data_IF_547063433508
#
_entry.id   IF_547063433508
#
_cell.length_a   1.000
_cell.length_b   1.000
_cell.length_c   1.000
_cell.angle_alpha   90.00
_cell.angle_beta   90.00
_cell.angle_gamma   90.00
#
_symmetry.space_group_name_H-M   'P 1'
#
loop_
_entity.id
_entity.type
_entity.pdbx_description
1 polymer ?
#
# COMPACT_ATOMS: atom_id res chain seq x y z
N UNK A 1 3.90 42.89 -6.35
CA UNK A 1 3.28 43.31 -5.52
C UNK A 1 4.18 44.13 -4.11
N UNK A 2 4.27 43.55 -3.58
CA UNK A 2 5.03 43.93 -1.97
C UNK A 2 6.93 44.94 -2.53
N UNK A 3 7.33 44.15 -3.80
CA UNK A 3 8.49 45.07 -3.85
C UNK A 3 8.07 46.40 -5.11
N UNK A 4 7.38 46.15 -5.54
CA UNK A 4 6.89 47.65 -6.80
C UNK A 4 5.88 48.28 -5.99
N UNK A 5 4.80 47.86 -5.24
CA UNK A 5 3.87 48.28 -4.73
C UNK A 5 4.25 49.47 -3.42
N UNK A 6 4.77 48.36 -2.46
CA UNK A 6 5.03 49.00 -1.23
C UNK A 6 6.81 49.12 -0.51
N UNK A 7 7.22 49.25 -2.06
CA UNK A 7 8.75 49.53 -1.60
C UNK A 7 9.43 48.58 -0.63
N UNK A 8 9.30 47.55 -0.59
CA UNK A 8 10.01 46.21 0.05
C UNK A 8 10.99 46.03 -0.79
N UNK A 9 12.22 45.51 0.26
CA UNK A 9 13.16 44.79 -0.32
C UNK A 9 12.72 43.44 -0.49
N UNK A 10 13.78 43.20 -1.83
CA UNK A 10 13.25 41.62 -2.51
C UNK A 10 13.07 40.38 -0.97
N UNK A 11 14.48 40.65 -0.08
CA UNK A 11 14.62 40.20 1.15
C UNK A 11 12.81 40.35 2.29
N UNK A 12 12.64 41.01 2.76
CA UNK A 12 11.28 41.42 2.90
C UNK A 12 10.02 40.99 2.41
N UNK A 13 9.98 41.12 1.07
CA UNK A 13 8.93 39.74 0.63
C UNK A 13 8.87 38.84 0.77
N UNK A 14 10.57 38.11 0.64
CA UNK A 14 10.77 36.95 0.88
C UNK A 14 9.92 36.83 2.37
N UNK A 15 10.19 37.13 3.33
CA UNK A 15 9.89 36.94 4.88
C UNK A 15 8.03 36.88 4.54
N UNK A 16 7.73 37.87 3.90
CA UNK A 16 6.26 37.98 3.60
C UNK A 16 5.75 36.86 2.90
N UNK A 17 6.04 36.39 1.94
CA UNK A 17 5.40 34.94 1.46
C UNK A 17 6.30 33.54 2.27
N UNK A 18 7.05 33.71 3.11
CA UNK A 18 7.41 32.88 4.23
C UNK A 18 6.18 32.45 4.95
N UNK A 19 6.15 33.99 5.52
CA UNK A 19 5.09 34.18 6.73
C UNK A 19 3.40 33.34 6.00
N UNK A 20 3.76 34.11 4.97
CA UNK A 20 1.76 33.68 4.48
C UNK A 20 2.00 31.71 4.25
N UNK A 21 2.86 31.42 4.16
CA UNK A 21 3.20 29.75 4.05
C UNK A 21 2.74 29.04 5.22
N UNK A 22 2.65 30.24 6.52
CA UNK A 22 2.78 29.19 7.62
C UNK A 22 4.39 29.04 8.09
N UNK A 23 4.84 29.08 7.57
CA UNK A 23 6.48 28.97 7.61
C UNK A 23 7.22 30.09 8.77
N UNK A 24 6.75 30.36 9.69
CA UNK A 24 7.57 31.63 10.35
C UNK A 24 8.41 31.19 11.47
N UNK A 25 9.18 31.86 11.17
CA UNK A 25 10.35 32.37 12.18
C UNK A 25 10.00 32.88 13.49
N UNK A 26 9.68 34.00 13.20
CA UNK A 26 8.47 35.08 13.86
C UNK A 26 7.93 35.79 13.83
N UNK A 27 6.23 35.48 14.68
CA UNK A 27 5.62 36.66 14.14
C UNK A 27 5.85 38.05 14.16
N UNK A 28 6.56 38.36 15.07
CA UNK A 28 6.82 39.49 15.24
C UNK A 28 7.50 40.56 13.97
N UNK A 29 9.05 39.35 13.13
CA UNK A 29 9.43 39.60 12.08
C UNK A 29 8.21 40.26 11.19
N UNK A 30 7.27 39.34 11.11
CA UNK A 30 5.95 39.40 9.76
C UNK A 30 5.39 40.65 10.29
N UNK A 31 4.90 41.31 11.30
CA UNK A 31 4.45 42.18 11.96
C UNK A 31 5.01 43.62 11.24
N UNK A 32 6.29 43.74 11.76
CA UNK A 32 7.08 44.61 11.12
C UNK A 32 7.35 44.55 9.95
N UNK A 33 7.19 43.39 8.86
CA UNK A 33 7.12 43.71 7.67
C UNK A 33 5.45 44.51 6.57
N UNK A 34 4.61 44.02 7.67
CA UNK A 34 3.05 44.30 7.36
C UNK A 34 3.22 46.15 7.84
N UNK A 35 3.86 46.42 8.51
CA UNK A 35 3.60 47.69 9.63
C UNK A 35 4.60 48.43 8.13
N UNK A 36 5.51 47.78 7.79
CA UNK A 36 6.47 48.77 6.82
C UNK A 36 5.98 48.84 5.53
N UNK A 37 5.20 47.80 5.14
CA UNK A 37 4.25 47.55 4.07
C UNK A 37 3.61 48.99 3.65
N UNK A 38 2.78 48.89 5.06
CA UNK A 38 1.04 50.72 5.06
C UNK A 38 2.04 51.60 5.26
N UNK A 39 3.56 51.65 6.21
CA UNK A 39 4.04 53.17 6.07
C UNK A 39 4.50 53.36 4.93
N UNK A 40 4.93 52.22 4.20
CA UNK A 40 5.66 53.08 2.76
C UNK A 40 4.30 53.16 1.72
N UNK A 41 3.27 52.67 1.39
CA UNK A 41 2.45 52.94 0.68
C UNK A 41 1.67 54.28 1.09
N UNK A 42 1.68 54.75 2.50
CA UNK A 42 1.09 55.78 2.67
C UNK A 42 2.27 56.98 2.49
N UNK A 43 3.41 56.78 2.67
CA UNK A 43 4.61 57.41 2.44
C UNK A 43 4.25 58.07 0.34
N UNK A 44 3.80 56.90 -0.25
CA UNK A 44 3.51 57.06 -1.54
C UNK A 44 2.39 57.55 -1.96
N UNK A 45 1.89 58.04 -0.84
CA UNK A 45 0.23 59.03 -1.02
C UNK A 45 -1.02 58.43 -1.46
N UNK A 46 -0.36 56.80 -1.58
CA UNK A 46 -1.61 55.98 -1.12
C UNK A 46 -3.27 56.20 -0.56
N UNK A 47 -4.17 55.93 -0.70
CA UNK A 47 -5.31 55.47 -0.17
C UNK A 47 -5.62 54.79 1.05
N UNK A 48 -5.72 54.87 2.18
CA UNK A 48 -5.69 53.60 3.34
C UNK A 48 -6.74 52.56 2.59
N UNK A 49 -8.00 52.80 2.47
CA UNK A 49 -8.95 51.81 1.45
C UNK A 49 -8.16 50.85 0.65
N UNK A 50 -7.53 51.58 -0.21
CA UNK A 50 -6.54 50.94 -1.48
C UNK A 50 -5.38 50.19 -1.02
N UNK A 51 -4.71 50.52 0.47
CA UNK A 51 -3.88 49.78 0.97
C UNK A 51 -4.21 48.60 1.68
N UNK A 52 -5.18 48.76 2.36
CA UNK A 52 -6.09 47.17 3.02
C UNK A 52 -6.30 46.42 2.20
N UNK A 53 -7.13 47.53 1.00
CA UNK A 53 -7.69 46.02 -0.51
C UNK A 53 -6.68 45.43 -0.74
N UNK A 54 -5.47 45.89 -0.96
CA UNK A 54 -4.57 45.46 -1.45
C UNK A 54 -4.06 44.36 -0.44
N UNK A 55 -3.65 44.95 1.08
CA UNK A 55 -3.27 43.79 1.50
C UNK A 55 -4.04 42.54 2.05
N UNK A 56 -5.24 42.58 2.16
CA UNK A 56 -6.37 41.69 2.21
C UNK A 56 -5.70 40.56 0.98
N UNK A 57 -6.06 41.09 0.21
CA UNK A 57 -5.71 40.53 -1.38
C UNK A 57 -4.37 39.55 -1.47
N UNK A 58 -2.96 40.47 -0.11
CA UNK A 58 -1.99 39.95 0.03
C UNK A 58 -2.18 38.38 0.82
N UNK A 59 -2.69 38.99 1.44
CA UNK A 59 -2.75 37.97 3.03
C UNK A 59 -3.37 36.67 2.66
N UNK A 60 -5.04 36.90 1.75
CA UNK A 60 -5.33 35.78 1.29
C UNK A 60 -4.77 35.05 0.45
N UNK A 61 -3.79 35.04 -0.17
CA UNK A 61 -3.01 34.16 -0.90
C UNK A 61 -1.72 33.42 0.92
N UNK A 62 -2.14 33.48 1.69
CA UNK A 62 -1.90 32.84 2.73
C UNK A 62 -1.97 31.36 2.69
N UNK A 63 -0.91 30.45 2.72
CA UNK A 63 -0.82 29.34 2.40
C UNK A 63 -1.49 28.84 1.28
N UNK A 64 -1.68 29.64 0.35
CA UNK A 64 -0.97 29.31 -0.83
C UNK A 64 -0.41 30.05 -1.88
N UNK A 65 0.59 30.06 -1.28
CA UNK A 65 1.71 30.98 -1.69
C UNK A 65 2.95 30.01 -2.20
N UNK A 66 3.20 29.60 -3.59
CA UNK A 66 3.50 28.56 -4.42
C UNK A 66 5.02 29.40 -5.48
N UNK A 67 5.98 29.07 -5.18
CA UNK A 67 6.73 29.61 -6.50
C UNK A 67 6.51 29.06 -7.46
N UNK A 68 6.06 30.62 -8.45
CA UNK A 68 5.72 29.79 -9.95
C UNK A 68 6.42 29.13 -10.72
N UNK A 69 8.12 28.77 -10.35
CA UNK A 69 8.93 27.62 -10.85
C UNK A 69 8.72 25.92 -10.43
N UNK A 70 8.00 26.18 -9.12
CA UNK A 70 7.84 24.74 -8.93
C UNK A 70 6.80 24.55 -9.04
N UNK A 71 5.37 25.39 -9.47
CA UNK A 71 4.02 25.08 -9.91
C UNK A 71 4.14 24.78 -11.72
N UNK A 72 4.90 25.22 -11.94
CA UNK A 72 5.26 24.64 -13.34
C UNK A 72 6.03 23.56 -13.36
N UNK A 73 6.95 23.42 -13.12
CA UNK A 73 7.46 22.28 -12.81
C UNK A 73 6.58 21.13 -12.49
N UNK A 74 6.03 21.13 -11.37
CA UNK A 74 4.90 19.84 -10.60
C UNK A 74 3.69 19.99 -12.01
N UNK A 75 3.44 21.17 -12.43
CA UNK A 75 2.41 20.66 -14.01
C UNK A 75 2.97 20.09 -14.84
N UNK A 76 3.98 20.15 -15.50
CA UNK A 76 4.60 19.40 -16.15
C UNK A 76 5.19 17.61 -15.54
N UNK A 77 5.65 17.79 -14.56
CA UNK A 77 5.79 16.31 -14.16
C UNK A 77 4.16 15.67 -13.82
N UNK A 78 3.67 16.37 -13.30
CA UNK A 78 2.14 15.68 -13.45
C UNK A 78 1.20 15.39 -14.93
N UNK A 79 1.41 16.04 -15.95
CA UNK A 79 0.96 15.76 -17.05
C UNK A 79 1.82 14.68 -17.58
N UNK A 80 3.53 14.31 -17.33
CA UNK A 80 4.31 13.35 -17.74
C UNK A 80 3.40 11.80 -17.16
N UNK A 81 3.14 12.18 -15.99
CA UNK A 81 2.43 11.14 -15.07
C UNK A 81 1.33 10.38 -15.37
N UNK A 82 0.62 11.16 -16.00
CA UNK A 82 -0.87 11.08 -16.64
C UNK A 82 -0.91 10.42 -17.81
N UNK A 83 0.49 10.59 -18.87
CA UNK A 83 0.72 10.53 -19.81
C UNK A 83 0.87 8.77 -19.48
N UNK A 84 2.20 8.57 -18.60
CA UNK A 84 2.69 7.53 -18.37
C UNK A 84 1.65 6.21 -17.95
N UNK A 85 0.48 6.84 -17.24
CA UNK A 85 -0.79 6.06 -16.66
C UNK A 85 -1.59 5.66 -17.94
N UNK A 86 -1.98 6.46 -18.67
CA UNK A 86 -2.73 6.50 -19.71
C UNK A 86 -2.17 5.32 -21.23
N UNK A 87 -0.58 5.39 -21.04
CA UNK A 87 -0.69 5.07 -22.15
C UNK A 87 0.34 3.17 -22.27
N UNK A 88 1.17 3.69 -20.73
CA UNK A 88 1.93 2.88 -20.13
C UNK A 88 1.14 2.04 -18.80
N UNK A 89 0.11 1.94 -18.51
CA UNK A 89 -0.56 1.53 -16.99
C UNK A 89 0.11 0.84 -16.22
N UNK A 90 0.41 -0.48 -16.82
CA UNK A 90 1.17 -1.67 -16.34
C UNK A 90 2.66 -1.17 -15.68
N UNK A 91 3.83 -0.77 -16.25
CA UNK A 91 5.04 -0.43 -16.32
C UNK A 91 4.68 0.55 -15.74
N UNK A 92 4.03 1.68 -15.30
CA UNK A 92 3.80 2.96 -14.66
C UNK A 92 3.29 2.32 -13.67
N UNK A 93 2.32 1.21 -13.17
CA UNK A 93 2.38 0.72 -11.60
C UNK A 93 3.51 -0.03 -11.30
N UNK A 94 4.57 -0.91 -11.87
CA UNK A 94 5.59 -1.39 -11.41
C UNK A 94 6.32 -0.11 -10.85
N UNK A 95 6.75 1.18 -12.35
CA UNK A 95 7.50 1.99 -11.39
C UNK A 95 7.59 2.99 -9.65
N UNK A 96 5.81 3.25 -10.01
CA UNK A 96 5.36 3.31 -8.02
C UNK A 96 5.66 2.29 -7.47
N UNK A 97 5.40 0.83 -7.25
CA UNK A 97 5.46 -0.06 -6.47
C UNK A 97 7.29 0.29 -6.44
N UNK A 98 7.85 0.14 -7.60
CA UNK A 98 9.36 0.51 -7.09
C UNK A 98 10.03 1.58 -6.36
N UNK A 99 9.56 2.30 -6.27
CA UNK A 99 9.53 4.03 -5.70
C UNK A 99 8.88 4.61 -4.97
N UNK A 100 8.35 2.90 -3.95
CA UNK A 100 7.86 3.26 -2.41
C UNK A 100 6.37 3.44 -2.49
N UNK A 101 5.59 3.36 -3.67
CA UNK A 101 4.37 3.90 -3.61
C UNK A 101 4.19 5.41 -3.57
N UNK A 102 2.99 5.62 -2.79
CA UNK A 102 2.56 7.19 -3.06
C UNK A 102 2.02 7.08 -1.99
N UNK A 103 0.60 7.41 -1.98
CA UNK A 103 -0.18 7.92 -0.42
C UNK A 103 -1.00 6.36 0.02
N UNK A 104 -1.23 5.62 -1.29
CA UNK A 104 -1.60 4.39 -0.57
C UNK A 104 -0.59 3.37 -0.47
N UNK A 105 -0.95 2.26 0.24
CA UNK A 105 -0.51 0.97 0.58
C UNK A 105 0.10 0.31 -1.02
N UNK A 106 1.35 -0.55 -0.89
CA UNK A 106 1.38 -1.20 -1.83
C UNK A 106 0.56 -2.07 -2.81
N UNK A 107 -0.31 -3.13 -1.52
CA UNK A 107 -1.47 -3.61 -1.79
C UNK A 107 -2.00 -3.28 -2.72
N UNK A 108 -2.84 -1.50 -2.38
CA UNK A 108 -3.81 -1.35 -3.22
C UNK A 108 -3.20 -0.93 -4.69
N UNK A 109 -1.79 -0.56 -4.64
CA UNK A 109 -1.30 -0.28 -6.23
C UNK A 109 -1.19 -1.15 -7.00
N UNK A 110 -0.98 -3.03 -6.42
CA UNK A 110 -1.00 -4.05 -7.02
C UNK A 110 -2.71 -4.50 -6.93
N UNK A 111 -3.44 -3.90 -6.60
CA UNK A 111 -4.90 -4.22 -6.92
C UNK A 111 -4.97 -3.09 -8.22
N UNK A 112 -4.91 -1.95 -8.35
CA UNK A 112 -4.93 -1.23 -9.06
C UNK A 112 -4.19 -1.52 -10.48
N UNK A 113 -2.78 -2.52 -10.69
CA UNK A 113 -2.21 -2.88 -11.53
C UNK A 113 -3.40 -4.27 -12.22
N UNK A 114 -3.95 -4.95 -10.92
CA UNK A 114 -4.75 -6.50 -11.21
C UNK A 114 -6.35 -5.73 -12.14
N UNK A 115 -6.51 -4.43 -11.33
CA UNK A 115 -7.89 -3.69 -12.62
C UNK A 115 -7.40 -3.56 -13.63
N UNK A 116 -6.73 -2.97 -14.27
CA UNK A 116 -5.85 -2.61 -14.94
C UNK A 116 -5.30 -3.81 -16.21
N UNK A 117 -5.22 -5.04 -15.68
CA UNK A 117 -5.19 -6.26 -16.92
C UNK A 117 -3.98 -6.88 -16.20
N UNK A 118 -2.93 -6.35 -15.36
CA UNK A 118 -1.97 -7.54 -14.92
C UNK A 118 -2.25 -9.28 -14.39
N UNK A 119 -1.27 -9.64 -14.59
CA UNK A 119 -1.67 -11.36 -13.83
C UNK A 119 -0.35 -10.95 -12.71
N UNK A 120 -0.72 -11.14 -11.77
CA UNK A 120 0.16 -10.71 -10.31
C UNK A 120 0.67 -11.98 -9.60
N UNK A 121 1.76 -12.03 -9.92
CA UNK A 121 2.53 -13.61 -9.25
C UNK A 121 3.18 -13.10 -8.00
N UNK A 122 3.49 -13.96 -7.55
CA UNK A 122 4.26 -14.05 -5.96
C UNK A 122 5.90 -14.06 -6.82
N UNK A 123 6.68 -13.57 -5.69
CA UNK A 123 8.18 -13.55 -5.98
C UNK A 123 8.51 -15.23 -6.18
N UNK A 124 9.36 -15.02 -7.38
CA UNK A 124 9.69 -15.93 -8.38
C UNK A 124 11.40 -16.22 -8.50
N UNK A 125 12.03 -17.29 -7.79
CA UNK A 125 13.44 -17.41 -7.92
C UNK A 125 14.24 -17.24 -9.66
N UNK A 126 13.40 -17.86 -10.57
CA UNK A 126 13.60 -17.35 -12.04
C UNK A 126 13.09 -16.38 -12.49
N UNK A 127 12.38 -15.36 -12.00
CA UNK A 127 11.41 -14.12 -12.39
C UNK A 127 11.98 -12.45 -12.13
N UNK A 128 11.88 -12.78 -10.74
CA UNK A 128 11.74 -11.34 -10.06
C UNK A 128 13.27 -11.03 -9.57
N UNK A 129 13.34 -9.61 -9.00
CA UNK A 129 14.37 -9.09 -8.58
C UNK A 129 14.20 -8.68 -7.06
N UNK A 130 15.18 -7.85 -6.79
CA UNK A 130 14.63 -7.30 -5.77
C UNK A 130 13.55 -6.40 -6.10
N UNK A 131 13.73 -6.12 -6.62
CA UNK A 131 12.12 -4.73 -7.18
C UNK A 131 11.57 -6.12 -8.47
N UNK A 132 10.27 -5.09 -8.12
CA UNK A 132 8.81 -5.73 -8.72
C UNK A 132 9.59 -5.61 -10.45
N UNK A 133 8.82 -6.53 -11.33
CA UNK A 133 9.12 -6.79 -12.77
C UNK A 133 8.13 -6.70 -13.66
N UNK A 134 7.91 -6.66 -14.87
CA UNK A 134 7.16 -7.07 -15.49
C UNK A 134 7.39 -7.65 -16.46
N UNK A 135 6.65 -8.88 -17.41
CA UNK A 135 7.16 -9.52 -18.90
C UNK A 135 5.63 -9.48 -19.42
N UNK A 136 5.39 -8.34 -20.08
CA UNK A 136 3.87 -7.89 -21.10
C UNK A 136 2.72 -7.52 -19.70
N UNK A 137 1.93 -8.81 -19.79
CA UNK A 137 0.97 -8.52 -18.44
C UNK A 137 1.28 -9.51 -17.81
N UNK A 138 2.45 -10.23 -16.70
CA UNK A 138 2.39 -10.80 -16.44
C UNK A 138 3.81 -10.30 -15.04
N UNK A 139 3.11 -9.28 -13.88
CA UNK A 139 4.13 -9.15 -12.80
C UNK A 139 4.48 -9.85 -11.71
N UNK A 140 5.55 -9.95 -11.85
CA UNK A 140 6.42 -10.59 -10.41
C UNK A 140 6.44 -9.48 -9.51
N UNK A 141 6.18 -10.14 -8.38
CA UNK A 141 6.33 -8.81 -7.09
C UNK A 141 7.98 -8.81 -7.29
N UNK A 142 8.92 -8.03 -6.24
CA UNK A 142 10.13 -7.92 -5.78
C UNK A 142 10.18 -8.79 -4.54
N UNK A 143 11.22 -9.27 -4.59
CA UNK A 143 11.80 -9.97 -3.09
C UNK A 143 11.83 -8.86 -1.93
N UNK A 144 12.06 -7.40 -2.43
CA UNK A 144 11.92 -6.70 -1.49
C UNK A 144 10.19 -6.83 -0.48
N UNK A 145 9.38 -7.42 -1.03
CA UNK A 145 8.34 -7.39 -0.05
C UNK A 145 8.54 -8.42 0.77
N UNK A 146 9.37 -9.47 0.86
CA UNK A 146 9.42 -10.48 1.65
C UNK A 146 10.19 -10.37 2.65
N UNK A 147 9.64 -10.52 3.74
CA UNK A 147 9.95 -9.77 5.43
C UNK A 147 10.95 -10.65 5.66
N UNK A 148 11.79 -10.59 6.20
CA UNK A 148 12.99 -11.23 6.79
C UNK A 148 14.29 -12.14 5.91
N UNK A 149 13.51 -11.57 4.58
CA UNK A 149 15.08 -12.39 3.58
C UNK A 149 16.09 -11.40 3.36
N UNK A 150 17.09 -11.90 3.55
CA UNK A 150 18.51 -11.33 3.37
C UNK A 150 18.95 -10.74 2.13
N UNK A 151 19.34 -9.52 2.07
CA UNK A 151 19.76 -8.97 0.45
C UNK A 151 20.52 -9.56 -0.38
N UNK A 152 20.99 -10.14 0.33
CA UNK A 152 22.93 -10.52 -0.02
C UNK A 152 22.34 -12.18 -0.29
N UNK A 153 20.89 -13.00 -0.01
CA UNK A 153 20.57 -13.95 -0.56
C UNK A 153 20.02 -13.89 -1.88
N UNK A 154 19.31 -12.16 -1.98
CA UNK A 154 18.64 -12.28 -3.49
C UNK A 154 19.38 -11.61 -4.56
N UNK A 155 20.67 -11.20 -3.91
CA UNK A 155 22.18 -10.64 -4.84
C UNK A 155 22.39 -11.90 -4.96
N UNK A 156 22.70 -13.33 -4.67
CA UNK A 156 23.46 -14.32 -4.83
C UNK A 156 22.22 -15.49 -5.74
N UNK A 157 21.03 -14.88 -5.38
CA UNK A 157 19.94 -15.79 -6.13
C UNK A 157 20.14 -15.07 -7.74
N UNK A 158 20.25 -13.62 -7.78
CA UNK A 158 20.24 -13.06 -9.47
C UNK A 158 21.07 -13.09 -9.66
N UNK A 159 22.36 -13.09 -9.52
CA UNK A 159 23.89 -12.86 -9.76
C UNK A 159 23.66 -14.76 -10.56
N UNK A 160 23.78 -15.68 -9.47
CA UNK A 160 23.69 -16.79 -10.13
C UNK A 160 22.61 -17.53 -11.07
N UNK A 161 21.60 -16.90 -11.07
CA UNK A 161 21.02 -17.12 -12.46
C UNK A 161 21.24 -16.34 -13.67
N UNK A 162 21.92 -15.17 -13.55
CA UNK A 162 22.14 -14.19 -15.10
C UNK A 162 23.40 -15.36 -15.34
N UNK A 163 24.20 -15.44 -14.56
CA UNK A 163 25.43 -16.14 -14.98
C UNK A 163 25.65 -17.24 -15.60
N UNK A 164 24.80 -18.36 -15.24
CA UNK A 164 24.57 -20.03 -15.54
C UNK A 164 23.58 -20.26 -15.57
N UNK A 165 22.12 -19.48 -15.58
CA UNK A 165 20.29 -19.48 -16.37
C UNK A 165 19.93 -19.64 -15.52
N UNK A 166 18.54 -20.30 -15.51
CA UNK A 166 17.81 -20.56 -14.77
C UNK A 166 17.73 -21.72 -14.18
N UNK A 167 17.49 -21.94 -13.01
CA UNK A 167 17.12 -22.73 -11.55
C UNK A 167 16.14 -24.21 -12.24
N UNK A 168 16.47 -25.22 -12.27
CA UNK A 168 15.78 -26.53 -12.78
C UNK A 168 15.10 -26.91 -11.92
N UNK A 169 15.21 -27.23 -10.47
CA UNK A 169 14.95 -27.74 -9.58
C UNK A 169 15.20 -27.09 -7.89
N UNK A 170 14.80 -27.72 -6.77
CA UNK A 170 15.47 -27.30 -5.31
C UNK A 170 16.75 -27.61 -5.62
N UNK A 171 17.29 -29.01 -5.89
CA UNK A 171 18.53 -29.40 -5.95
C UNK A 171 19.80 -28.83 -6.97
N UNK A 172 19.34 -28.33 -7.77
CA UNK A 172 19.78 -27.32 -9.48
C UNK A 172 20.05 -26.10 -8.31
N UNK A 173 19.48 -25.51 -7.07
CA UNK A 173 18.86 -24.55 -6.59
C UNK A 173 20.43 -24.74 -5.47
N UNK A 174 20.24 -25.66 -5.05
CA UNK A 174 21.02 -25.66 -3.38
C UNK A 174 22.77 -26.06 -3.54
N UNK A 175 22.54 -26.20 -5.17
CA UNK A 175 24.08 -26.97 -5.34
C UNK A 175 24.73 -25.31 -5.92
N UNK A 176 24.05 -24.38 -6.12
CA UNK A 176 24.24 -22.98 -7.12
C UNK A 176 24.83 -22.38 -6.39
N UNK A 177 23.53 -22.09 -5.18
CA UNK A 177 23.14 -21.22 -4.06
C UNK A 177 23.20 -21.27 -2.87
N UNK A 178 24.19 -20.81 -1.92
CA UNK A 178 24.19 -21.29 -0.63
C UNK A 178 23.34 -20.26 0.47
N UNK A 179 22.82 -21.59 0.91
CA UNK A 179 21.39 -20.53 1.61
C UNK A 179 21.09 -21.38 3.24
N UNK A 180 20.76 -20.19 4.05
CA UNK A 180 20.25 -21.07 5.34
C UNK A 180 19.01 -21.35 5.18
N UNK A 181 18.71 -22.61 6.14
CA UNK A 181 16.95 -23.16 5.94
C UNK A 181 15.70 -21.93 6.30
N UNK A 182 16.27 -21.25 7.09
CA UNK A 182 15.38 -20.27 7.73
C UNK A 182 15.16 -19.14 6.30
N UNK A 183 15.88 -19.07 5.29
CA UNK A 183 16.29 -18.16 4.28
C UNK A 183 15.63 -18.72 3.12
N UNK A 184 16.11 -20.35 3.11
CA UNK A 184 15.35 -20.95 2.03
C UNK A 184 13.84 -21.49 2.41
N UNK A 185 13.09 -21.51 3.28
CA UNK A 185 11.69 -21.43 4.10
C UNK A 185 10.87 -20.51 3.74
N UNK A 186 11.68 -19.27 3.61
CA UNK A 186 10.67 -18.41 2.86
C UNK A 186 10.66 -18.17 1.84
N UNK A 187 11.56 -18.55 0.69
CA UNK A 187 11.26 -18.57 -0.53
C UNK A 187 10.27 -19.72 -1.39
N UNK A 188 10.58 -20.79 -0.37
CA UNK A 188 9.88 -22.19 -0.88
C UNK A 188 8.59 -21.70 0.00
N UNK A 189 8.16 -21.12 1.17
CA UNK A 189 6.13 -20.95 1.61
C UNK A 189 5.72 -19.95 0.72
N UNK A 190 6.50 -18.79 0.06
CA UNK A 190 6.00 -18.03 -0.67
C UNK A 190 5.71 -18.63 -2.30
N UNK A 191 6.15 -19.73 -2.70
CA UNK A 191 5.92 -20.35 -3.56
C UNK A 191 6.98 -19.75 -4.30
N UNK A 192 7.95 -19.53 -4.14
CA UNK A 192 8.97 -19.02 -5.12
C UNK A 192 9.82 -20.47 -6.12
N UNK A 193 9.36 -21.32 -6.30
CA UNK A 193 9.26 -22.35 -6.96
C UNK A 193 8.52 -23.44 -7.35
N UNK A 194 7.38 -22.16 -7.45
CA UNK A 194 6.15 -22.93 -8.61
C UNK A 194 6.19 -23.19 -9.97
N UNK A 195 7.58 -22.90 -10.66
CA UNK A 195 8.03 -23.24 -11.73
C UNK A 195 8.82 -24.80 -11.42
N UNK A 196 8.40 -25.37 -10.97
CA UNK A 196 9.04 -26.96 -10.48
C UNK A 196 7.65 -28.15 -10.62
N UNK A 197 6.60 -26.76 -10.01
CA UNK A 197 5.44 -28.27 -10.26
C UNK A 197 5.43 -29.15 -8.81
N UNK A 198 6.77 -28.73 -7.95
CA UNK A 198 6.33 -29.59 -6.66
C UNK A 198 5.72 -28.64 -5.32
N UNK A 199 5.12 -29.49 -4.83
CA UNK A 199 4.30 -28.86 -3.64
C UNK A 199 5.46 -28.43 -2.73
N UNK A 200 4.95 -27.15 -2.33
CA UNK A 200 5.36 -26.23 -0.87
C UNK A 200 5.69 -27.12 0.15
N UNK A 201 5.24 -28.34 0.33
CA UNK A 201 5.15 -28.93 1.76
C UNK A 201 6.73 -30.05 1.35
N UNK A 202 6.42 -30.42 0.29
CA UNK A 202 7.34 -31.57 -0.05
C UNK A 202 8.62 -30.99 -0.21
N UNK A 203 8.95 -29.54 -1.21
CA UNK A 203 9.77 -28.68 -1.12
C UNK A 203 10.73 -28.38 0.40
N UNK A 204 9.83 -28.78 1.15
CA UNK A 204 10.29 -28.02 2.33
C UNK A 204 10.68 -29.03 3.08
N UNK A 205 9.89 -30.43 3.35
CA UNK A 205 10.87 -31.71 3.59
C UNK A 205 12.02 -31.96 2.65
N UNK A 206 12.29 -31.01 1.57
CA UNK A 206 13.41 -31.88 0.67
C UNK A 206 14.46 -30.79 0.93
N UNK A 207 14.12 -29.52 1.51
CA UNK A 207 15.33 -28.88 1.98
C UNK A 207 15.59 -29.04 2.98
N UNK A 208 14.97 -29.66 3.66
CA UNK A 208 15.32 -30.15 5.60
C UNK A 208 16.26 -30.98 5.19
N UNK A 209 15.84 -31.97 4.50
CA UNK A 209 16.09 -33.29 4.18
C UNK A 209 18.28 -32.81 3.61
N UNK A 210 18.33 -32.05 2.56
CA UNK A 210 18.97 -31.81 2.20
C UNK A 210 20.26 -31.18 2.91
N UNK A 211 19.67 -29.81 3.58
CA UNK A 211 20.94 -29.14 4.04
C UNK A 211 21.05 -30.02 5.48
N UNK A 212 20.05 -30.79 6.40
CA UNK A 212 20.59 -31.38 7.44
C UNK A 212 21.99 -32.14 7.26
N UNK A 213 22.48 -32.67 6.49
CA UNK A 213 23.83 -33.48 5.67
C UNK A 213 24.97 -32.81 5.53
N UNK A 214 24.43 -31.58 5.16
CA UNK A 214 25.76 -30.41 5.27
C UNK A 214 26.73 -29.84 6.14
N UNK A 215 26.99 -30.93 7.00
CA UNK A 215 28.00 -30.78 7.55
C UNK A 215 29.00 -30.32 6.90
N UNK A 216 29.67 -29.05 7.04
CA UNK A 216 31.00 -28.94 6.63
C UNK A 216 31.78 -29.65 5.89
N UNK A 217 31.56 -30.04 4.38
CA UNK A 217 32.78 -30.34 3.53
C UNK A 217 33.54 -29.49 2.76
N UNK A 218 34.41 -28.82 3.52
CA UNK A 218 35.24 -27.66 2.92
C UNK A 218 36.07 -28.11 1.78
N UNK A 219 35.68 -29.47 0.82
CA UNK A 219 36.09 -29.92 -0.45
C UNK A 219 35.17 -29.95 -1.66
N UNK A 220 35.40 -29.20 -2.50
CA UNK A 220 35.08 -29.80 -4.24
C UNK A 220 35.11 -30.99 -3.97
N UNK A 221 33.56 -30.96 -4.36
CA UNK A 221 32.88 -32.31 -4.82
C UNK A 221 33.77 -32.96 -6.02
N UNK A 222 34.46 -33.98 -5.91
CA UNK A 222 34.87 -34.73 -7.60
C UNK A 222 34.30 -35.68 -8.16
N UNK A 223 32.74 -35.75 -7.33
CA UNK A 223 31.55 -36.55 -8.10
C UNK A 223 30.38 -35.57 -7.53
N UNK A 224 29.13 -35.95 -8.58
CA UNK A 224 27.58 -35.50 -8.03
C UNK A 224 27.27 -36.85 -7.24
N UNK A 225 27.19 -36.24 -5.78
CA UNK A 225 26.74 -36.84 -5.02
C UNK A 225 25.30 -37.44 -5.28
N UNK A 226 25.15 -38.70 -5.23
CA UNK A 226 23.64 -39.32 -5.47
C UNK A 226 23.07 -38.73 -4.38
N UNK A 227 22.03 -37.86 -4.43
CA UNK A 227 20.88 -37.31 -3.98
C UNK A 227 19.79 -38.76 -3.87
N UNK A 228 19.97 -38.92 -2.33
CA UNK A 228 18.95 -39.99 -2.04
C UNK A 228 17.34 -39.61 -2.31
N UNK A 229 17.05 -40.37 -3.01
CA UNK A 229 15.51 -39.80 -3.35
C UNK A 229 14.79 -40.65 -2.16
N UNK A 230 13.78 -39.55 -1.61
CA UNK A 230 12.74 -39.54 -0.44
C UNK A 230 11.70 -40.32 -0.80
N UNK A 231 10.72 -40.95 -0.81
CA UNK A 231 9.58 -41.09 -0.82
C UNK A 231 8.87 -40.37 0.09
N UNK A 232 8.53 -39.07 0.02
CA UNK A 232 7.66 -38.13 0.63
C UNK A 232 6.06 -38.52 0.48
N UNK A 233 5.19 -38.76 1.15
CA UNK A 233 3.91 -38.89 1.22
C UNK A 233 3.04 -37.34 0.40
N UNK A 234 2.12 -37.68 -0.80
CA UNK A 234 1.49 -36.57 -1.20
C UNK A 234 0.92 -35.63 -0.29
N UNK A 235 1.72 -34.38 -0.15
CA UNK A 235 1.15 -33.35 0.68
C UNK A 235 0.32 -32.33 0.00
N UNK A 236 -0.68 -31.47 0.27
CA UNK A 236 -1.65 -30.63 -0.32
C UNK A 236 -1.46 -29.55 0.59
N UNK A 237 -1.48 -28.43 -0.35
CA UNK A 237 -1.79 -27.12 0.18
C UNK A 237 -2.71 -26.39 -0.49
N UNK A 238 -3.66 -25.62 0.66
CA UNK A 238 -4.63 -25.01 -0.15
C UNK A 238 -4.59 -23.59 -0.18
N UNK A 239 -5.67 -22.77 -1.20
CA UNK A 239 -5.33 -21.60 -1.17
C UNK A 239 -5.23 -20.31 -0.35
N UNK A 240 -6.49 -21.11 1.04
CA UNK A 240 -6.43 -20.29 2.16
C UNK A 240 -4.84 -19.91 3.02
N UNK A 241 -4.07 -21.49 2.94
CA UNK A 241 -3.47 -21.36 3.65
C UNK A 241 -2.05 -20.64 2.85
N UNK A 242 -1.64 -20.46 1.52
CA UNK A 242 -1.07 -19.53 1.00
C UNK A 242 -1.68 -17.69 1.27
N UNK A 243 -2.79 -17.83 1.15
CA UNK A 243 -3.25 -16.41 1.27
C UNK A 243 -2.40 -15.68 2.99
N UNK A 244 -2.76 -16.65 3.65
CA UNK A 244 -2.13 -16.59 5.07
C UNK A 244 -0.67 -16.66 5.42
N UNK A 245 -0.43 -17.53 4.43
CA UNK A 245 1.60 -17.64 4.20
C UNK A 245 1.80 -16.01 3.62
N UNK A 246 0.96 -15.45 2.92
CA UNK A 246 1.20 -14.31 2.17
C UNK A 246 0.93 -12.85 3.02
N UNK A 247 0.07 -12.80 3.95
CA UNK A 247 -0.10 -12.29 4.55
C UNK A 247 1.32 -11.98 6.00
N UNK A 248 1.36 -13.29 6.21
CA UNK A 248 2.80 -13.02 6.95
C UNK A 248 3.80 -12.71 6.58
N UNK A 249 3.97 -13.66 5.33
CA UNK A 249 5.37 -12.95 4.62
C UNK A 249 5.40 -11.57 3.86
N UNK A 250 4.25 -11.35 3.31
CA UNK A 250 4.40 -9.88 2.35
C UNK A 250 3.38 -8.77 3.07
N UNK A 251 2.87 -9.09 4.27
CA UNK A 251 1.95 -8.22 4.97
C UNK A 251 0.40 -8.31 4.27
N UNK A 252 0.34 -8.56 2.84
CA UNK A 252 -1.13 -8.72 2.31
C UNK A 252 -1.06 -9.67 1.20
N UNK A 253 -2.61 -10.34 0.94
CA UNK A 253 -2.56 -11.49 0.20
C UNK A 253 -2.63 -11.15 -1.24
N UNK A 254 -2.61 -12.26 -2.52
CA UNK A 254 -2.72 -12.31 -4.02
C UNK A 254 -3.87 -12.41 -4.41
N UNK A 255 -4.81 -13.24 -3.65
CA UNK A 255 -6.20 -13.40 -3.82
C UNK A 255 -6.78 -11.95 -2.99
N UNK A 256 -8.37 -12.16 -3.63
CA UNK A 256 -8.99 -11.04 -3.01
C UNK A 256 -9.31 -11.36 -1.46
N UNK A 257 -9.51 -10.50 -0.39
CA UNK A 257 -9.49 -10.09 0.80
C UNK A 257 -10.65 -10.93 1.48
N UNK A 258 -11.76 -10.56 0.21
CA UNK A 258 -13.24 -11.30 0.07
C UNK A 258 -13.29 -12.95 0.46
N UNK A 259 -11.47 -13.97 -0.33
CA UNK A 259 -11.85 -15.18 -0.36
C UNK A 259 -11.41 -15.77 1.13
N UNK A 260 -11.02 -14.85 1.88
CA UNK A 260 -10.98 -15.09 3.60
C UNK A 260 -11.71 -14.71 4.49
N UNK A 261 -12.83 -14.01 4.26
CA UNK A 261 -13.85 -13.89 4.83
C UNK A 261 -14.49 -15.39 6.12
N UNK A 262 -14.75 -14.74 6.91
CA UNK A 262 -15.63 -16.56 7.72
C UNK A 262 -16.89 -16.28 7.10
N UNK A 263 -17.60 -15.13 6.97
CA UNK A 263 -19.23 -15.20 6.35
C UNK A 263 -18.56 -14.67 5.29
N UNK A 264 -19.35 -14.89 3.78
CA UNK A 264 -19.32 -14.50 2.98
C UNK A 264 -20.20 -13.62 2.57
N UNK A 265 -20.14 -12.12 2.32
CA UNK A 265 -21.08 -11.22 2.26
C UNK A 265 -22.35 -11.96 1.44
N UNK A 266 -23.24 -11.37 2.66
CA UNK A 266 -24.88 -11.93 2.04
C UNK A 266 -25.70 -11.13 1.22
N UNK A 267 -25.19 -10.48 0.63
CA UNK A 267 -25.29 -9.20 -0.90
C UNK A 267 -24.31 -9.46 -1.77
N UNK A 268 -25.12 -8.84 -3.13
CA UNK A 268 -23.43 -8.77 -4.54
C UNK A 268 -23.73 -7.33 -4.23
N UNK A 269 -24.23 -6.14 -3.34
CA UNK A 269 -23.84 -5.21 -4.27
C UNK A 269 -22.57 -4.10 -4.02
N UNK A 270 -21.97 -3.68 -4.75
CA UNK A 270 -21.23 -2.88 -4.97
C UNK A 270 -21.12 -1.16 -5.12
N UNK A 271 -20.28 -0.27 -5.64
CA UNK A 271 -20.03 0.16 -6.20
C UNK A 271 -21.13 0.77 -7.10
N UNK A 272 -20.67 -0.30 -8.54
CA UNK A 272 -21.97 -0.45 -8.86
C UNK A 272 -23.31 0.04 -8.76
N UNK A 273 -23.93 -0.04 -7.75
CA UNK A 273 -25.19 -0.45 -7.48
C UNK A 273 -26.04 1.34 -6.91
N UNK A 274 -24.69 1.54 -6.86
CA UNK A 274 -24.89 3.49 -6.11
C UNK A 274 -25.91 4.35 -6.23
N UNK A 275 -25.68 4.23 -7.82
CA UNK A 275 -26.57 5.16 -8.80
C UNK A 275 -28.12 4.81 -8.63
N UNK A 276 -28.36 3.44 -9.03
CA UNK A 276 -29.42 3.09 -8.52
C UNK A 276 -29.83 3.25 -7.10
N UNK A 277 -29.51 3.33 -6.30
CA UNK A 277 -29.79 3.25 -4.60
C UNK A 277 -29.69 4.97 -3.99
N UNK A 278 -29.20 6.05 -5.11
CA UNK A 278 -29.51 7.19 -4.90
C UNK A 278 -30.72 8.13 -4.22
N UNK A 279 -30.47 7.83 -2.41
CA UNK A 279 -31.55 8.56 -1.81
C UNK A 279 -32.07 7.93 -0.91
N UNK A 280 -31.55 6.54 -0.98
CA UNK A 280 -32.00 5.08 -0.50
C UNK A 280 -30.78 4.78 0.40
N UNK A 281 -31.20 3.96 0.74
CA UNK A 281 -30.29 3.03 2.32
C UNK A 281 -29.93 1.69 1.56
N UNK A 282 -28.12 1.79 1.83
CA UNK A 282 -27.97 0.35 1.18
C UNK A 282 -27.32 -0.15 1.90
N UNK A 283 -26.74 -1.91 2.24
CA UNK A 283 -25.80 -2.56 2.56
C UNK A 283 -24.81 -3.16 1.58
N UNK A 284 -23.66 -2.70 2.12
CA UNK A 284 -22.49 -2.88 1.03
C UNK A 284 -21.23 -3.23 2.41
N UNK A 285 -20.49 -4.34 1.85
CA UNK A 285 -19.27 -4.64 1.81
C UNK A 285 -18.18 -4.46 1.14
N UNK A 286 -17.08 -3.10 1.70
CA UNK A 286 -15.58 -2.51 1.29
C UNK A 286 -14.24 -3.14 2.42
N UNK A 287 -13.51 -3.48 1.82
CA UNK A 287 -12.41 -3.64 2.23
C UNK A 287 -11.41 -2.39 2.37
N UNK A 288 -11.04 -2.14 3.57
CA UNK A 288 -10.27 -0.75 3.98
C UNK A 288 -8.97 -0.61 3.55
N UNK A 289 -9.13 0.53 2.51
CA UNK A 289 -7.63 1.35 1.82
C UNK A 289 -7.61 2.26 2.68
N UNK A 290 -7.95 3.29 3.12
CA UNK A 290 -7.99 4.50 3.92
C UNK A 290 -8.45 5.16 4.53
N UNK A 291 -8.45 5.71 5.85
CA UNK A 291 -9.22 6.72 6.48
C UNK A 291 -8.72 7.54 6.64
N UNK A 292 -9.82 8.76 6.18
CA UNK A 292 -9.39 10.33 6.46
C UNK A 292 -9.79 10.80 7.85
N UNK A 293 -9.11 11.25 8.71
CA UNK A 293 -9.66 11.83 10.14
C UNK A 293 -9.69 13.37 10.28
N UNK A 294 -10.71 13.78 10.35
CA UNK A 294 -10.65 15.13 10.28
C UNK A 294 -12.29 15.69 11.60
N UNK A 295 -12.14 16.57 11.81
CA UNK A 295 -12.83 17.50 12.73
C UNK A 295 -13.72 18.84 11.83
N UNK A 296 -15.05 18.70 12.37
CA UNK A 296 -15.94 19.99 12.11
C UNK A 296 -15.36 20.99 12.72
N UNK A 297 -16.61 22.47 12.10
CA UNK A 297 -16.12 23.81 12.67
C UNK A 297 -15.91 23.72 14.02
N UNK A 298 -16.93 22.63 14.33
CA UNK A 298 -16.97 22.58 15.87
C UNK A 298 -16.37 21.64 16.66
N UNK A 299 -15.00 21.10 16.64
CA UNK A 299 -14.01 20.38 16.54
C UNK A 299 -14.52 18.66 16.57
N UNK A 300 -15.96 19.13 16.40
CA UNK A 300 -16.29 17.06 16.82
C UNK A 300 -15.61 16.29 15.58
N UNK A 301 -15.32 15.09 16.13
CA UNK A 301 -14.99 13.83 14.90
C UNK A 301 -15.81 13.65 13.66
N UNK A 302 -15.18 13.67 12.32
CA UNK A 302 -15.86 13.14 11.03
C UNK A 302 -14.40 12.51 10.36
N UNK A 303 -15.44 11.67 9.64
CA UNK A 303 -14.17 10.58 8.98
C UNK A 303 -14.81 10.11 7.62
N UNK A 304 -13.82 10.24 6.53
CA UNK A 304 -13.96 9.65 5.55
C UNK A 304 -13.22 8.54 5.34
N UNK A 305 -14.12 7.45 4.42
CA UNK A 305 -13.38 6.23 4.35
C UNK A 305 -13.47 6.41 2.84
N UNK A 306 -12.28 4.82 1.88
CA UNK A 306 -12.15 4.61 1.38
C UNK A 306 -12.02 3.20 1.29
N UNK A 307 -12.72 2.54 0.01
CA UNK A 307 -13.06 0.84 0.43
C UNK A 307 -12.86 0.49 -1.46
N UNK A 308 -12.85 -0.74 -1.31
CA UNK A 308 -12.72 -1.33 -2.51
C UNK A 308 -13.90 -2.25 -2.45
N UNK A 309 -14.51 -2.65 -2.63
CA UNK A 309 -15.73 -3.37 -2.94
C UNK A 309 -15.27 -4.51 -3.36
N UNK A 310 -16.72 -5.92 -3.37
CA UNK A 310 -15.91 -7.24 -3.63
C UNK A 310 -15.85 -7.56 -5.23
N UNK A 311 -16.05 -6.39 -6.18
CA UNK A 311 -16.28 -6.48 -7.46
C UNK A 311 -14.94 -5.84 -7.50
N UNK A 312 -13.91 -5.32 -6.63
CA UNK A 312 -12.40 -4.54 -7.05
C UNK A 312 -13.03 -3.26 -7.30
N UNK A 313 -13.59 -2.39 -6.93
CA UNK A 313 -14.35 -1.19 -7.75
C UNK A 313 -14.38 -0.04 -6.33
N UNK A 314 -13.36 1.03 -6.64
CA UNK A 314 -13.72 1.78 -5.25
C UNK A 314 -14.97 2.86 -5.17
N UNK A 315 -14.97 3.06 -3.63
CA UNK A 315 -15.95 3.61 -2.97
C UNK A 315 -15.88 4.34 -1.53
N UNK A 316 -16.29 5.16 -1.69
CA UNK A 316 -16.02 5.89 -0.69
C UNK A 316 -17.37 5.98 0.21
N UNK A 317 -17.28 6.49 1.49
CA UNK A 317 -18.26 6.66 2.90
C UNK A 317 -17.65 7.53 4.06
N UNK A 318 -18.58 8.25 4.74
CA UNK A 318 -18.67 9.51 5.21
C UNK A 318 -19.65 9.09 6.89
N UNK A 319 -18.02 9.30 7.75
CA UNK A 319 -19.19 8.68 9.02
C UNK A 319 -19.33 10.55 9.63
N UNK A 320 -20.18 10.34 9.71
CA UNK A 320 -20.34 12.05 10.48
C UNK A 320 -20.45 12.07 11.88
N UNK A 321 -20.28 12.59 13.25
CA UNK A 321 -20.27 13.01 13.91
C UNK A 321 -20.68 12.07 14.97
N UNK A 322 -22.16 11.78 15.20
CA UNK A 322 -22.58 11.24 15.85
C UNK A 322 -22.16 9.66 15.73
N UNK A 323 -21.84 9.02 14.18
CA UNK A 323 -21.51 7.89 13.60
C UNK A 323 -20.11 7.63 13.97
N UNK A 324 -19.21 8.51 13.76
CA UNK A 324 -17.80 8.74 14.01
C UNK A 324 -17.30 8.10 15.34
N UNK A 325 -18.64 8.79 16.67
CA UNK A 325 -18.06 8.43 17.94
C UNK A 325 -18.94 7.07 18.42
N UNK A 326 -19.87 6.64 17.79
CA UNK A 326 -19.97 5.61 17.85
C UNK A 326 -19.49 3.90 17.40
N UNK A 327 -18.78 4.07 16.09
CA UNK A 327 -18.17 3.17 15.75
C UNK A 327 -16.39 3.97 15.06
N UNK A 328 -15.48 2.87 15.45
CA UNK A 328 -14.28 3.45 15.00
C UNK A 328 -13.61 2.15 13.99
N UNK A 329 -13.06 2.75 13.03
CA UNK A 329 -12.43 1.63 11.97
C UNK A 329 -10.66 0.96 13.17
N UNK A 330 -10.75 -0.08 13.10
CA UNK A 330 -10.00 -1.08 13.78
C UNK A 330 -8.90 -1.99 12.88
N UNK A 331 -8.51 -0.87 12.09
CA UNK A 331 -6.96 -1.24 11.12
C UNK A 331 -7.79 -1.98 9.93
N UNK A 332 -6.89 -2.06 9.08
CA UNK A 332 -6.95 -2.91 7.82
C UNK A 332 -8.65 -4.25 7.98
N UNK A 333 -9.19 -4.59 6.65
CA UNK A 333 -10.46 -5.42 6.89
C UNK A 333 -11.41 -5.02 6.21
N UNK A 334 -12.54 -6.01 5.88
CA UNK A 334 -13.38 -5.79 5.52
C UNK A 334 -14.79 -5.64 6.51
N UNK A 335 -15.32 -4.35 6.49
CA UNK A 335 -16.47 -3.85 6.96
C UNK A 335 -17.45 -3.67 6.31
N UNK A 336 -18.91 -4.48 6.66
CA UNK A 336 -19.89 -4.14 6.34
C UNK A 336 -20.55 -2.56 6.96
N UNK A 337 -20.99 -1.70 5.78
CA UNK A 337 -21.80 -0.55 6.01
C UNK A 337 -23.49 -0.57 5.89
N UNK A 338 -23.72 -0.06 6.62
CA UNK A 338 -25.58 -0.02 6.42
C UNK A 338 -25.35 1.50 6.37
N UNK A 339 -26.26 2.49 5.23
CA UNK A 339 -26.26 3.80 4.99
C UNK A 339 -26.83 4.55 3.92
N UNK A 340 -26.99 5.69 3.64
CA UNK A 340 -27.65 5.95 3.25
C UNK A 340 -26.41 6.73 1.73
N UNK A 341 -27.16 6.31 0.53
CA UNK A 341 -26.29 6.69 -0.78
C UNK A 341 -26.72 8.38 -1.00
N UNK A 342 -25.48 9.09 -1.35
CA UNK A 342 -25.92 10.49 -1.69
C UNK A 342 -24.86 10.57 -2.93
N UNK A 343 -24.91 12.14 -3.16
CA UNK A 343 -24.00 12.36 -4.21
C UNK A 343 -24.01 14.05 -4.18
N UNK A 344 -22.43 14.26 -3.99
CA UNK A 344 -21.97 15.89 -3.52
C UNK A 344 -21.34 15.96 -5.08
N UNK A 345 -21.47 16.61 -5.77
CA UNK A 345 -20.93 17.33 -6.60
C UNK A 345 -20.69 16.64 -7.57
N UNK A 346 -21.90 15.49 -8.04
CA UNK A 346 -21.33 13.87 -8.77
C UNK A 346 -20.82 13.00 -8.25
N UNK A 347 -20.17 13.47 -7.38
CA UNK A 347 -19.62 11.83 -6.55
C UNK A 347 -20.34 11.45 -5.84
N UNK A 348 -20.49 9.92 -6.02
CA UNK A 348 -21.54 9.24 -4.88
C UNK A 348 -20.59 8.57 -3.92
N UNK A 349 -21.12 8.88 -2.54
CA UNK A 349 -20.58 8.32 -1.37
C UNK A 349 -21.33 7.79 -0.77
N UNK A 350 -21.31 7.00 0.82
CA UNK A 350 -22.62 6.58 1.35
C UNK A 350 -22.34 7.33 2.97
N UNK A 351 -23.51 7.85 3.20
CA UNK A 351 -23.35 8.72 4.31
C UNK A 351 -23.77 7.06 5.77
N UNK A 352 -22.69 6.82 6.33
CA UNK A 352 -22.60 5.53 7.34
C UNK A 352 -23.78 5.71 8.56
N UNK A 353 -24.77 4.79 8.50
CA UNK A 353 -25.97 5.10 9.84
C UNK A 353 -25.45 4.09 10.83
N UNK A 354 -24.38 2.11 10.43
CA UNK A 354 -24.02 1.51 10.85
C UNK A 354 -22.68 0.92 10.24
N UNK A 355 -21.89 0.69 11.01
CA UNK A 355 -20.85 0.06 10.61
C UNK A 355 -20.40 -1.35 11.42
N UNK A 356 -19.99 -2.31 10.64
CA UNK A 356 -19.42 -3.70 11.40
C UNK A 356 -18.68 -4.15 10.39
N UNK A 357 -16.92 -4.30 11.35
CA UNK A 357 -15.73 -5.60 10.92
C UNK A 357 -15.84 -6.65 10.89
N UNK A 358 -15.56 -7.35 9.75
CA UNK A 358 -16.18 -9.01 9.75
C UNK A 358 -14.92 -9.77 10.32
N UNK A 359 -15.07 -10.69 10.40
CA UNK A 359 -13.96 -11.67 11.03
C UNK A 359 -13.60 -12.28 9.83
N UNK A 360 -12.42 -12.86 10.11
CA UNK A 360 -11.65 -13.86 8.76
C UNK A 360 -11.79 -15.41 9.22
N UNK A 361 -11.55 -16.28 8.55
CA UNK A 361 -11.50 -17.27 8.91
C UNK A 361 -9.87 -17.47 9.48
N UNK A 362 -10.37 -18.27 10.53
CA UNK A 362 -9.02 -18.92 11.55
C UNK A 362 -7.81 -19.16 10.42
N UNK A 363 -6.81 -18.63 11.13
CA UNK A 363 -5.24 -19.04 10.17
C UNK A 363 -5.39 -21.03 10.02
N UNK A 364 -5.57 -21.86 9.22
CA UNK A 364 -5.96 -23.26 9.02
C UNK A 364 -4.31 -23.92 9.86
N UNK A 365 -3.37 -22.94 9.31
CA UNK A 365 -2.02 -23.68 9.68
C UNK A 365 -1.67 -24.07 11.11
N UNK A 366 -2.57 -23.03 11.41
CA UNK A 366 -2.74 -22.95 13.46
C UNK A 366 -4.51 -24.13 13.99
N UNK A 367 -4.64 -24.43 13.69
CA UNK A 367 -6.01 -25.19 13.66
C UNK A 367 -5.95 -26.36 15.11
N UNK A 368 -5.03 -26.88 14.91
CA UNK A 368 -4.88 -28.24 15.63
C UNK A 368 -4.40 -27.64 17.12
N UNK A 369 -3.53 -26.60 17.03
CA UNK A 369 -3.12 -25.95 17.95
C UNK A 369 -4.60 -25.52 19.12
N UNK A 370 -5.17 -24.89 19.02
CA UNK A 370 -6.28 -24.21 19.68
C UNK A 370 -6.90 -25.63 20.13
N UNK A 371 -7.28 -26.80 19.50
CA UNK A 371 -7.99 -28.00 20.02
C UNK A 371 -6.83 -28.69 20.99
N UNK A 372 -5.65 -28.57 21.04
CA UNK A 372 -4.83 -29.29 22.01
C UNK A 372 -4.62 -28.24 23.08
N UNK A 373 -4.85 -27.03 23.17
CA UNK A 373 -4.96 -26.26 24.19
C UNK A 373 -5.87 -26.07 25.07
N UNK A 374 -7.18 -26.71 24.15
CA UNK A 374 -8.82 -26.48 24.66
C UNK A 374 -8.98 -27.85 25.31
N UNK A 375 -8.28 -29.08 25.09
CA UNK A 375 -8.38 -30.41 25.66
C UNK A 375 -7.28 -30.46 27.07
N UNK A 376 -6.00 -29.64 27.04
CA UNK A 376 -5.48 -29.82 28.35
C UNK A 376 -6.08 -29.14 29.28
N UNK A 377 -6.77 -28.06 29.17
CA UNK A 377 -7.34 -27.39 30.24
C UNK A 377 -8.36 -27.79 30.50
N UNK A 378 -9.34 -28.81 29.88
CA UNK A 378 -10.40 -29.90 30.37
C UNK A 378 -9.98 -30.71 31.36
N UNK A 379 -8.79 -31.53 31.50
CA UNK A 379 -8.05 -32.18 32.17
C UNK A 379 -7.88 -31.96 33.27
N UNK A 380 -7.75 -30.55 33.49
CA UNK A 380 -7.29 -29.93 34.43
C UNK A 380 -8.35 -29.36 35.69
N UNK A 381 -9.26 -29.46 35.59
CA UNK A 381 -10.18 -29.41 36.52
C UNK A 381 -11.16 -30.57 37.41
#
# INVERSE_FOLDING_TARGET
VAHYFADLTLGEADVLRRGMSGKFRSREEFQKVKDKFVDNCRKKGYDDKLIFEIWDQVASFAGYAFAKGHSASYAVESYQTLFLKAYYPLEYMVAVLNNGGGFYSAEFYIHEARMLGAKIHSPCINKSFMATCIYGKEMYLGFMYLRDLESKVVDQIINERTTNGSFLSLTNFLDRVFISIEQLSILIRIDAFAFTGVNKHELLWQAHLSLSKNTKLDHPKLFNANHQHFEIPKLYSTNLEMAFTQLELMGFTLCSPFDILAEPPNNTHGKRDLESYLGKNIDIYGYLVTVKNTRTHQGTRMNFATLVDQHGEVFDTVLFPPVAAKYFFRGRGIYRFYGKVVSEFGFLSIEVIKMQKQDYIPDPRYADMKTSVLRNNSNNK
#
